data_IF_644107058908
#
_entry.id   IF_644107058908
#
_cell.length_a   1.000
_cell.length_b   1.000
_cell.length_c   1.000
_cell.angle_alpha   90.00
_cell.angle_beta   90.00
_cell.angle_gamma   90.00
#
_symmetry.space_group_name_H-M   'P 1'
#
loop_
_entity.id
_entity.type
_entity.pdbx_description
1 polymer ?
#
# COMPACT_ATOMS: atom_id res chain seq x y z
N UNK A 1 3.93 -2.11 6.03
CA UNK A 1 3.57 -0.69 6.17
C UNK A 1 3.70 0.39 5.48
N UNK A 2 3.28 0.92 5.21
CA UNK A 2 4.15 2.37 3.79
C UNK A 2 5.24 3.28 4.54
N UNK A 3 5.33 4.21 3.83
CA UNK A 3 6.88 4.90 3.95
C UNK A 3 6.04 6.36 5.17
N UNK A 4 4.90 6.68 4.82
CA UNK A 4 4.48 8.08 5.76
C UNK A 4 5.55 8.25 7.17
N UNK A 5 5.54 9.52 6.93
CA UNK A 5 6.24 9.92 7.78
C UNK A 5 5.80 9.78 9.41
N UNK A 6 4.53 9.33 9.66
CA UNK A 6 4.32 9.04 10.87
C UNK A 6 4.41 7.08 11.45
N UNK A 7 4.55 6.89 10.19
CA UNK A 7 5.07 5.08 10.45
C UNK A 7 6.51 4.79 11.02
N UNK A 8 6.76 6.50 10.33
CA UNK A 8 8.58 6.50 11.02
C UNK A 8 8.95 6.86 12.34
N UNK A 9 7.75 7.33 13.15
CA UNK A 9 7.84 8.05 14.41
C UNK A 9 8.75 6.92 15.18
N UNK A 10 9.36 7.65 16.50
CA UNK A 10 9.96 6.66 17.37
C UNK A 10 9.17 5.65 18.08
N UNK A 11 8.06 6.53 18.29
CA UNK A 11 6.87 5.67 19.18
C UNK A 11 6.45 4.69 18.52
N UNK A 12 6.06 4.59 17.17
CA UNK A 12 5.42 3.68 16.31
C UNK A 12 6.78 1.84 16.11
N UNK A 13 7.72 2.57 16.18
CA UNK A 13 8.83 1.26 16.41
C UNK A 13 9.37 0.98 17.67
N UNK A 14 8.98 1.50 18.86
CA UNK A 14 9.53 0.97 20.35
C UNK A 14 8.01 0.03 20.41
N UNK A 15 6.48 0.64 20.32
CA UNK A 15 5.57 -0.27 19.93
C UNK A 15 5.71 -1.42 19.54
N UNK A 16 6.22 -1.51 18.20
CA UNK A 16 6.41 -2.84 17.67
C UNK A 16 7.76 -3.87 17.92
N UNK A 17 8.74 -2.98 18.29
CA UNK A 17 10.00 -4.19 19.55
C UNK A 17 9.29 -4.49 20.42
N UNK A 18 8.48 -3.97 21.31
CA UNK A 18 8.35 -4.75 22.56
C UNK A 18 6.89 -5.27 22.18
N UNK A 19 5.80 -4.81 21.23
CA UNK A 19 5.00 -6.33 20.65
C UNK A 19 5.54 -7.60 20.48
N UNK A 20 6.99 -7.51 19.55
CA UNK A 20 7.90 -8.21 19.75
C UNK A 20 7.88 -8.89 17.97
N UNK A 21 7.45 -8.00 17.05
CA UNK A 21 7.26 -7.68 15.96
C UNK A 21 7.97 -7.26 14.66
N UNK A 22 7.92 -7.72 13.69
CA UNK A 22 8.75 -7.31 12.87
C UNK A 22 8.40 -6.46 11.93
N UNK A 23 8.72 -5.33 11.63
CA UNK A 23 8.55 -4.44 11.14
C UNK A 23 9.18 -4.53 9.17
N UNK A 24 8.21 -4.70 8.35
CA UNK A 24 8.72 -4.54 6.89
C UNK A 24 8.20 -3.61 6.15
N UNK A 25 9.04 -2.35 5.84
CA UNK A 25 8.25 -1.41 5.15
C UNK A 25 8.05 -2.11 3.64
N UNK A 26 6.83 -1.41 2.77
CA UNK A 26 6.66 -1.36 1.42
C UNK A 26 8.13 -0.52 0.67
N UNK A 27 8.07 -1.11 -0.52
CA UNK A 27 9.06 -0.20 -1.14
C UNK A 27 8.23 0.93 -1.55
N UNK A 28 9.16 2.24 -1.54
CA UNK A 28 8.96 3.38 -1.89
C UNK A 28 8.19 3.82 -3.64
N UNK A 29 7.39 4.61 -4.15
CA UNK A 29 6.32 4.88 -4.87
C UNK A 29 6.00 3.55 -5.77
N UNK A 30 6.04 2.76 -4.94
CA UNK A 30 5.40 1.70 -5.32
C UNK A 30 4.23 0.61 -4.68
N UNK A 31 3.08 1.45 -5.05
CA UNK A 31 1.68 0.71 -4.89
C UNK A 31 1.18 -0.43 -4.21
N UNK A 32 1.80 -1.30 -5.54
CA UNK A 32 1.67 -2.47 -6.31
C UNK A 32 2.63 -3.42 -5.13
N UNK A 33 3.30 -2.92 -4.29
CA UNK A 33 3.61 -4.16 -3.29
C UNK A 33 3.75 -3.78 -2.38
N UNK A 34 1.87 -2.85 -1.82
CA UNK A 34 1.11 -2.79 -0.27
C UNK A 34 0.28 -3.22 -0.86
N UNK A 35 -0.50 -4.85 0.09
CA UNK A 35 -1.35 -5.23 -0.35
C UNK A 35 -2.53 -4.69 0.64
N UNK A 36 -2.06 -3.46 0.83
CA UNK A 36 -3.39 -2.49 1.83
C UNK A 36 -4.10 -2.21 0.04
N UNK A 37 -3.17 -1.55 -0.42
CA UNK A 37 -3.65 -1.17 -1.99
C UNK A 37 -4.68 -1.37 -2.83
N UNK A 38 -4.65 -2.96 -2.98
CA UNK A 38 -4.99 -3.75 -3.51
C UNK A 38 -6.31 -3.95 -2.80
N UNK A 39 -6.85 -3.94 -1.55
CA UNK A 39 -7.83 -5.05 -1.31
C UNK A 39 -8.59 -3.30 -0.65
N UNK A 40 -7.87 -1.93 -0.54
CA UNK A 40 -8.96 -0.38 -0.91
C UNK A 40 -9.16 -0.35 -2.02
N UNK A 41 -8.69 -0.90 -3.32
CA UNK A 41 -9.37 -0.88 -4.60
C UNK A 41 -10.58 -1.60 -4.36
N UNK A 42 -10.33 -3.09 -4.10
CA UNK A 42 -11.82 -3.84 -4.55
C UNK A 42 -13.00 -3.57 -3.01
N UNK A 43 -12.57 -3.02 -1.76
CA UNK A 43 -13.26 -2.09 -1.09
C UNK A 43 -14.18 -0.88 -1.86
N UNK A 44 -13.30 -0.14 -2.38
CA UNK A 44 -14.01 1.47 -3.09
C UNK A 44 -14.48 0.38 -3.78
N UNK A 45 -14.77 -0.09 -4.71
CA UNK A 45 -15.68 -0.97 -5.84
C UNK A 45 -17.07 -1.14 -5.05
N UNK A 46 -16.81 -2.44 -3.85
CA UNK A 46 -18.00 -2.58 -3.33
C UNK A 46 -18.74 -1.30 -2.34
N UNK A 47 -17.84 -0.22 -1.99
CA UNK A 47 -18.53 0.74 -1.28
C UNK A 47 -19.00 1.36 -2.24
N UNK A 48 -18.96 1.66 -3.47
CA UNK A 48 -19.79 2.91 -4.16
C UNK A 48 -21.05 1.82 -5.03
N UNK A 49 -21.18 0.38 -4.74
CA UNK A 49 -22.12 -0.37 -4.66
C UNK A 49 -22.97 -0.85 -3.54
N UNK A 50 -22.84 -0.02 -2.71
CA UNK A 50 -23.37 -0.73 -1.16
C UNK A 50 -24.49 0.88 -0.82
N UNK A 51 -25.59 0.77 -1.10
CA UNK A 51 -26.35 2.03 -1.06
C UNK A 51 -26.53 2.10 0.74
N UNK A 52 -26.55 3.71 0.67
CA UNK A 52 -26.57 3.98 1.99
C UNK A 52 -26.92 5.82 2.49
N UNK A 53 -26.75 5.92 3.37
CA UNK A 53 -26.97 7.42 3.32
C UNK A 53 -25.69 7.76 4.09
N UNK A 54 -24.99 9.42 3.88
CA UNK A 54 -23.53 10.30 4.32
C UNK A 54 -23.62 10.24 5.33
N UNK A 55 -24.37 10.14 6.44
CA UNK A 55 -24.27 10.26 7.75
C UNK A 55 -23.27 9.43 8.25
N UNK A 56 -22.77 10.14 9.63
CA UNK A 56 -21.32 9.23 10.00
C UNK A 56 -21.98 7.73 10.39
N UNK A 57 -23.32 7.19 11.13
CA UNK A 57 -23.77 6.13 11.43
C UNK A 57 -24.14 5.42 10.14
N UNK A 58 -24.34 6.01 9.24
CA UNK A 58 -24.45 5.16 7.74
C UNK A 58 -23.50 4.81 7.19
N UNK A 59 -22.75 5.88 7.66
CA UNK A 59 -21.11 5.57 7.21
C UNK A 59 -20.58 4.28 7.31
N UNK A 60 -20.43 4.05 9.32
CA UNK A 60 -20.05 3.16 9.64
C UNK A 60 -20.80 1.59 9.21
N UNK A 61 -22.33 1.95 8.83
CA UNK A 61 -22.77 0.57 8.66
C UNK A 61 -22.90 0.21 7.90
N UNK A 62 -22.61 1.02 6.51
CA UNK A 62 -22.06 1.16 5.43
C UNK A 62 -20.43 0.14 4.87
N UNK A 63 -19.59 0.61 5.61
CA UNK A 63 -18.06 0.03 5.88
C UNK A 63 -18.58 -0.91 6.43
N UNK A 64 -19.34 -1.50 7.34
CA UNK A 64 -19.23 -2.84 7.76
C UNK A 64 -20.05 -3.83 7.10
N UNK A 65 -20.83 -3.62 6.21
CA UNK A 65 -21.50 -4.34 5.12
C UNK A 65 -20.77 -4.23 4.00
N UNK A 66 -19.81 -2.86 3.74
CA UNK A 66 -18.88 -3.66 2.68
C UNK A 66 -17.61 -4.52 3.23
N UNK A 67 -17.35 -4.48 3.88
CA UNK A 67 -16.46 -5.64 3.97
C UNK A 67 -16.32 -7.51 3.95
N UNK A 68 -18.10 -7.24 4.57
CA UNK A 68 -18.18 -8.50 4.46
C UNK A 68 -18.54 -8.74 3.44
N UNK A 69 -18.84 -8.10 2.18
CA UNK A 69 -19.03 -8.76 0.99
C UNK A 69 -17.28 -9.24 0.31
N UNK A 70 -16.67 -8.62 0.49
CA UNK A 70 -15.34 -9.25 0.68
C UNK A 70 -14.30 -10.51 0.78
N UNK A 71 -14.56 -11.33 -0.40
CA UNK A 71 -14.63 -12.85 0.03
C UNK A 71 -13.10 -13.14 0.88
N UNK A 72 -12.95 -14.39 1.40
CA UNK A 72 -12.04 -14.27 2.33
C UNK A 72 -10.97 -15.23 1.33
N UNK A 73 -11.34 -15.30 0.45
CA UNK A 73 -9.80 -16.07 -1.02
C UNK A 73 -9.36 -14.92 -1.01
N UNK A 74 -9.68 -13.23 -1.55
CA UNK A 74 -9.43 -12.18 -1.87
C UNK A 74 -8.34 -11.55 -0.87
N UNK A 75 -8.38 -11.92 0.53
CA UNK A 75 -7.30 -11.61 1.55
C UNK A 75 -6.10 -12.38 1.00
N UNK A 76 -6.38 -13.72 0.70
CA UNK A 76 -4.77 -14.73 0.57
C UNK A 76 -4.72 -13.97 -0.53
N UNK A 77 -4.88 -13.82 -1.95
CA UNK A 77 -4.91 -12.95 -3.25
C UNK A 77 -3.95 -11.55 -3.26
N UNK A 78 -4.30 -10.66 -2.47
CA UNK A 78 -3.59 -9.67 -2.08
C UNK A 78 -2.08 -9.92 -1.63
N UNK A 79 -2.06 -11.04 -0.31
CA UNK A 79 -0.70 -10.86 0.05
C UNK A 79 0.09 -11.70 -1.15
N UNK A 80 -0.33 -12.73 -1.80
CA UNK A 80 0.12 -13.20 -3.10
C UNK A 80 0.79 -12.60 -4.26
N UNK A 81 -0.04 -11.55 -4.09
CA UNK A 81 0.39 -10.62 -5.00
C UNK A 81 1.07 -9.59 -5.02
N UNK A 82 1.33 -8.89 -3.82
CA UNK A 82 2.03 -7.83 -2.94
C UNK A 82 3.47 -8.36 -2.55
N UNK A 83 3.51 -10.03 -1.86
CA UNK A 83 4.77 -10.47 -1.44
C UNK A 83 5.86 -11.54 -2.56
N UNK A 84 5.06 -12.34 -3.02
CA UNK A 84 5.19 -13.67 -3.67
C UNK A 84 5.19 -13.21 -5.24
N UNK A 85 5.06 -12.19 -5.93
CA UNK A 85 5.19 -12.01 -7.17
C UNK A 85 6.70 -11.14 -7.18
N UNK A 86 7.00 -12.31 -8.18
CA UNK A 86 8.78 -11.32 -8.04
C UNK A 86 8.93 -10.23 -9.15
N UNK A 87 8.02 -10.03 -10.16
CA UNK A 87 7.76 -9.55 -10.68
C UNK A 87 7.51 -7.94 -10.44
N UNK A 88 7.02 -7.66 -10.12
CA UNK A 88 5.91 -6.35 -9.36
C UNK A 88 7.37 -5.73 -8.28
N UNK A 89 8.40 -6.32 -8.03
CA UNK A 89 9.96 -6.00 -7.27
C UNK A 89 11.04 -5.85 -8.44
N UNK A 90 10.90 -6.10 -9.21
CA UNK A 90 11.95 -5.49 -10.48
C UNK A 90 11.90 -4.01 -10.77
N UNK A 91 13.24 -3.60 -10.31
CA UNK A 91 13.27 -2.06 -9.87
C UNK A 91 14.15 -1.25 -11.36
N UNK A 92 13.17 -1.02 -12.27
CA UNK A 92 13.73 -0.12 -13.23
C UNK A 92 13.74 1.28 -12.91
N UNK A 93 15.07 1.55 -12.66
CA UNK A 93 15.58 3.10 -12.57
C UNK A 93 15.36 3.64 -13.28
N UNK A 94 14.54 4.97 -13.44
CA UNK A 94 14.17 5.93 -14.40
C UNK A 94 15.47 6.82 -14.30
N UNK A 95 16.02 7.44 -16.19
CA UNK A 95 16.85 8.30 -16.61
C UNK A 95 16.39 9.34 -15.74
N UNK A 96 17.02 10.23 -14.73
CA UNK A 96 17.17 11.34 -14.15
C UNK A 96 16.81 12.83 -15.22
N UNK A 97 15.61 13.56 -15.17
CA UNK A 97 15.70 14.64 -15.93
C UNK A 97 16.67 15.55 -15.60
N UNK A 98 17.28 15.34 -14.95
CA UNK A 98 18.54 16.45 -14.09
C UNK A 98 20.08 15.79 -15.05
N UNK A 99 20.05 14.62 -15.71
CA UNK A 99 21.39 14.28 -16.39
C UNK A 99 21.50 15.29 -17.46
N UNK A 100 22.72 15.52 -17.15
CA UNK A 100 24.03 16.07 -18.19
C UNK A 100 24.34 15.39 -18.74
N UNK A 101 24.67 15.58 -20.26
CA UNK A 101 25.35 14.83 -20.94
C UNK A 101 27.05 15.61 -20.44
N UNK A 102 27.81 14.66 -20.63
CA UNK A 102 29.54 15.09 -20.09
C UNK A 102 29.66 15.94 -21.10
N UNK A 103 30.79 16.86 -20.83
CA UNK A 103 31.60 17.90 -21.57
C UNK A 103 32.47 16.98 -22.18
N UNK A 104 32.35 17.15 -23.25
CA UNK A 104 34.11 16.42 -24.01
C UNK A 104 35.27 17.45 -23.49
N UNK A 105 35.91 17.06 -22.69
CA UNK A 105 37.41 17.95 -22.89
C UNK A 105 38.37 17.40 -23.59
N UNK A 106 39.58 18.35 -24.09
CA UNK A 106 40.05 17.54 -25.06
C UNK A 106 41.50 17.43 -24.45
N UNK A 107 41.94 16.47 -24.62
CA UNK A 107 43.33 15.67 -23.89
C UNK A 107 44.59 16.60 -24.05
#
# INVERSE_FOLDING_TARGET
>A
MDNGGAHKSHLVKDAIKESKNTLLYSVPYRPKTNAIESWFNQFKHYFKLTYGGISYPDLVKKVKKTVTIIPPKSYLNYMKYAYINKEIRKFIRKQSTRRKTLKNYKS
#
